data_IF_520399415046
#
_entry.id   IF_520399415046
#
_cell.length_a   1.000
_cell.length_b   1.000
_cell.length_c   1.000
_cell.angle_alpha   90.00
_cell.angle_beta   90.00
_cell.angle_gamma   90.00
#
_symmetry.space_group_name_H-M   'P 1'
#
loop_
_entity.id
_entity.type
_entity.pdbx_description
1 polymer ?
#
# COMPACT_ATOMS: atom_id res chain seq x y z
N UNK A 1 25.53 8.33 -4.72
CA UNK A 1 26.12 9.50 -3.75
C UNK A 1 26.07 8.39 -2.45
N UNK A 2 24.92 7.84 -1.74
CA UNK A 2 25.23 6.91 -0.56
C UNK A 2 25.97 6.63 -0.01
N UNK A 3 26.22 5.42 -1.28
CA UNK A 3 27.38 4.46 -1.34
C UNK A 3 28.93 5.10 -1.32
N UNK A 4 29.36 6.00 -1.75
CA UNK A 4 30.32 6.63 -2.28
C UNK A 4 31.19 6.89 -0.50
N UNK A 5 29.99 8.16 -0.40
CA UNK A 5 30.13 8.19 1.44
C UNK A 5 30.23 7.17 2.38
N UNK A 6 29.62 5.80 2.50
CA UNK A 6 30.14 4.67 3.12
C UNK A 6 31.34 4.10 2.81
N UNK A 7 31.54 3.70 1.41
CA UNK A 7 33.34 3.31 1.21
C UNK A 7 34.29 4.50 1.64
N UNK A 8 33.95 5.54 1.24
CA UNK A 8 35.53 6.80 1.54
C UNK A 8 35.23 6.98 2.89
N UNK A 9 34.06 7.67 3.33
CA UNK A 9 33.80 8.04 4.50
C UNK A 9 33.49 7.21 5.92
N UNK A 10 33.14 5.95 5.53
CA UNK A 10 32.83 5.01 6.76
C UNK A 10 31.67 5.18 7.26
N UNK A 11 30.66 6.49 6.64
CA UNK A 11 29.25 6.50 7.01
C UNK A 11 28.50 5.72 6.84
N UNK A 12 27.75 5.15 7.86
CA UNK A 12 26.69 4.32 8.50
C UNK A 12 25.15 4.75 7.25
N UNK A 13 25.23 3.96 6.07
CA UNK A 13 24.15 4.02 5.21
C UNK A 13 23.22 3.03 5.32
N UNK A 14 21.71 3.31 5.25
CA UNK A 14 21.10 2.22 4.84
C UNK A 14 19.88 2.75 3.81
N UNK A 15 20.09 1.77 2.42
CA UNK A 15 19.00 2.06 1.18
C UNK A 15 17.92 1.42 0.98
N UNK A 16 16.81 2.02 0.76
CA UNK A 16 15.77 1.49 0.53
C UNK A 16 15.24 1.77 -0.80
N UNK A 17 14.10 1.11 -1.49
CA UNK A 17 13.58 1.40 -2.73
C UNK A 17 12.70 1.05 -2.58
N UNK A 18 11.42 1.79 -2.26
CA UNK A 18 9.95 1.74 -2.06
C UNK A 18 9.60 1.91 -3.06
N UNK A 19 8.81 0.90 -3.32
CA UNK A 19 7.74 0.67 -4.57
C UNK A 19 6.73 0.76 -3.93
N UNK A 20 5.01 0.88 -4.88
CA UNK A 20 3.73 1.70 -4.43
C UNK A 20 3.25 0.99 -3.70
N UNK A 21 3.47 2.52 -2.28
CA UNK A 21 2.77 2.20 -1.36
C UNK A 21 1.67 2.78 -0.65
N UNK A 22 0.25 2.35 -0.37
CA UNK A 22 -1.02 2.74 0.09
C UNK A 22 -1.37 2.63 1.63
N UNK A 23 -2.58 3.59 1.85
CA UNK A 23 -2.73 3.29 3.27
C UNK A 23 -3.51 4.79 3.77
N UNK A 24 -3.50 5.09 4.85
CA UNK A 24 -4.26 6.46 5.58
C UNK A 24 -3.10 7.43 5.27
N UNK A 25 -3.36 8.72 5.27
CA UNK A 25 -2.44 10.10 4.57
C UNK A 25 -1.99 9.69 3.36
N UNK A 26 -2.57 9.24 2.88
CA UNK A 26 -2.34 9.68 1.31
C UNK A 26 -3.18 10.57 1.26
N UNK A 27 -2.29 11.92 0.20
CA UNK A 27 -2.91 13.18 -0.14
C UNK A 27 -4.18 12.64 -1.08
N UNK A 28 -5.02 13.06 -1.63
CA UNK A 28 -5.95 12.76 -2.69
C UNK A 28 -5.73 13.49 -3.77
N UNK A 29 -4.93 14.54 -3.75
CA UNK A 29 -4.24 15.34 -5.28
C UNK A 29 -3.15 14.83 -5.78
N UNK A 30 -2.25 13.41 -5.75
CA UNK A 30 -0.88 13.17 -5.13
C UNK A 30 -0.79 12.28 -6.99
N UNK A 31 -1.85 12.21 -7.61
CA UNK A 31 -1.89 11.79 -8.79
C UNK A 31 -1.82 10.13 -8.85
N UNK A 32 -1.57 9.69 -7.92
CA UNK A 32 -1.36 7.64 -7.63
C UNK A 32 -2.91 7.27 -7.96
N UNK A 33 -2.69 6.18 -8.65
CA UNK A 33 -4.08 5.37 -8.65
C UNK A 33 -5.37 5.25 -7.54
N UNK A 34 -4.64 4.70 -6.25
CA UNK A 34 -5.45 4.62 -5.39
C UNK A 34 -6.07 6.18 -4.64
N UNK A 35 -5.57 7.02 -4.48
CA UNK A 35 -6.48 8.08 -3.64
C UNK A 35 -7.14 8.43 -5.06
N UNK A 36 -6.81 8.71 -6.74
CA UNK A 36 -7.48 8.97 -7.30
C UNK A 36 -9.08 8.13 -7.47
N UNK A 37 -8.75 7.08 -7.54
CA UNK A 37 -9.96 5.69 -7.56
C UNK A 37 -10.64 5.75 -6.38
N UNK A 38 -10.35 5.80 -4.93
CA UNK A 38 -11.38 6.62 -3.90
C UNK A 38 -11.80 7.69 -3.76
N UNK A 39 -11.44 9.07 -4.56
CA UNK A 39 -11.93 10.58 -4.40
C UNK A 39 -13.09 10.07 -5.72
N UNK A 40 -13.13 9.44 -6.67
CA UNK A 40 -14.18 9.23 -7.86
C UNK A 40 -15.02 8.64 -7.59
N UNK A 41 -14.39 7.53 -6.63
CA UNK A 41 -15.78 6.14 -6.20
C UNK A 41 -16.45 6.92 -5.15
N UNK A 42 -15.67 7.43 -4.34
CA UNK A 42 -16.61 8.39 -2.71
C UNK A 42 -17.55 9.21 -3.35
N UNK A 43 -17.04 9.78 -4.88
CA UNK A 43 -17.61 11.33 -5.31
C UNK A 43 -18.58 10.34 -6.24
N UNK A 44 -19.01 9.25 -6.41
CA UNK A 44 -20.07 8.68 -7.26
C UNK A 44 -19.57 9.31 -9.48
N UNK A 45 -18.37 9.65 -9.45
CA UNK A 45 -17.70 9.80 -10.46
C UNK A 45 -17.06 9.11 -11.00
N UNK A 46 -17.31 8.74 -12.29
CA UNK A 46 -16.36 7.51 -13.05
C UNK A 46 -15.01 7.61 -13.07
N UNK A 47 -14.57 6.20 -12.97
CA UNK A 47 -13.37 6.10 -11.71
C UNK A 47 -12.62 5.67 -13.63
N UNK A 48 -11.70 6.55 -13.74
CA UNK A 48 -11.00 6.98 -15.01
C UNK A 48 -9.57 5.92 -14.96
N UNK A 49 -9.65 4.76 -15.86
CA UNK A 49 -8.37 3.86 -16.71
C UNK A 49 -7.81 4.45 -17.63
N UNK A 50 -6.70 4.89 -17.46
CA UNK A 50 -5.76 5.03 -18.60
C UNK A 50 -5.01 3.58 -18.97
N UNK A 51 -5.13 3.56 -20.71
CA UNK A 51 -5.26 2.04 -21.52
C UNK A 51 -6.16 1.31 -21.11
N UNK A 52 -6.13 0.09 -21.36
CA UNK A 52 -7.20 -1.10 -21.12
C UNK A 52 -7.42 -1.36 -19.71
N UNK A 53 -7.00 -0.83 -18.98
CA UNK A 53 -6.74 -1.41 -17.44
C UNK A 53 -6.06 -3.39 -17.34
N UNK A 54 -5.50 -3.82 -18.23
CA UNK A 54 -4.41 -4.95 -18.31
C UNK A 54 -2.69 -4.32 -17.63
N UNK A 55 -2.32 -3.33 -17.23
CA UNK A 55 -1.26 -3.25 -16.61
C UNK A 55 -1.38 -3.74 -15.26
N UNK A 56 -0.43 -4.01 -14.87
CA UNK A 56 -0.29 -4.53 -13.55
C UNK A 56 0.36 -3.54 -12.50
N UNK A 57 0.07 -3.60 -11.43
CA UNK A 57 0.50 -3.06 -10.37
C UNK A 57 0.49 -4.28 -9.08
N UNK A 58 1.40 -3.77 -7.99
CA UNK A 58 1.46 -4.16 -7.13
C UNK A 58 1.31 -2.88 -5.92
N UNK A 59 0.58 -3.26 -4.90
CA UNK A 59 0.75 -2.39 -3.45
C UNK A 59 0.72 -2.70 -2.40
N UNK A 60 1.76 -2.48 -1.44
CA UNK A 60 1.89 -2.62 0.00
C UNK A 60 1.59 -1.53 0.90
N UNK A 61 1.09 -2.16 1.93
CA UNK A 61 -0.17 -1.28 3.05
C UNK A 61 1.22 -0.59 3.49
N UNK A 62 1.22 0.51 3.92
CA UNK A 62 2.04 1.58 4.60
C UNK A 62 2.50 1.08 6.11
N UNK A 63 1.83 0.11 6.71
CA UNK A 63 2.23 -0.08 8.19
C UNK A 63 3.46 -1.45 7.92
N UNK A 64 3.56 -2.41 6.54
CA UNK A 64 3.91 -3.68 6.20
C UNK A 64 5.59 -2.46 6.28
N UNK A 65 5.15 -1.45 4.86
CA UNK A 65 6.41 -0.84 4.56
C UNK A 65 7.24 0.09 5.53
N UNK A 66 6.95 0.97 6.67
CA UNK A 66 6.95 0.94 7.58
C UNK A 66 7.98 0.52 8.43
N UNK A 67 7.41 -0.81 8.80
CA UNK A 67 7.67 -2.07 9.36
C UNK A 67 9.14 -2.72 8.53
N UNK A 68 9.43 -2.65 7.75
CA UNK A 68 10.53 -2.96 6.51
C UNK A 68 11.64 -1.99 6.57
N UNK A 69 11.02 -0.70 6.76
CA UNK A 69 11.89 0.67 6.60
C UNK A 69 13.22 0.49 7.88
N UNK A 70 12.10 0.47 9.27
CA UNK A 70 12.62 0.06 10.50
C UNK A 70 13.63 -0.80 10.76
N UNK A 71 13.01 -2.21 10.40
CA UNK A 71 14.29 -3.36 10.52
C UNK A 71 15.35 -3.18 9.82
N UNK A 72 15.51 -2.53 8.44
CA UNK A 72 16.51 -1.84 7.46
C UNK A 72 17.11 -0.98 7.89
N UNK A 73 16.77 -0.22 9.04
CA UNK A 73 17.46 1.48 9.87
C UNK A 73 18.42 0.35 10.84
N UNK A 74 17.93 -0.87 11.61
CA UNK A 74 18.72 -1.07 12.59
C UNK A 74 19.04 -2.29 12.29
N UNK A 75 19.57 -2.58 10.70
CA UNK A 75 20.39 -4.23 10.45
C UNK A 75 21.82 -3.36 9.68
N UNK A 76 22.95 -4.49 9.69
CA UNK A 76 24.04 -3.89 9.23
C UNK A 76 23.62 -4.05 7.16
N UNK A 77 22.77 -4.30 7.02
CA UNK A 77 22.80 -4.18 5.28
C UNK A 77 23.35 -2.79 5.01
N UNK A 78 24.52 -2.92 3.98
CA UNK A 78 24.28 -1.39 3.53
C UNK A 78 23.99 -1.57 1.66
N UNK A 79 23.73 -2.13 1.43
CA UNK A 79 23.45 -2.74 -0.47
C UNK A 79 21.71 -2.18 -0.06
N UNK A 80 21.63 -1.68 -1.21
CA UNK A 80 20.01 -1.47 -1.73
C UNK A 80 18.31 -2.41 -1.27
N UNK A 81 17.97 -2.84 -0.75
CA UNK A 81 16.78 -3.19 -0.31
C UNK A 81 15.51 -2.79 -0.63
N UNK A 82 15.13 -3.65 -1.43
CA UNK A 82 13.67 -3.37 -2.34
C UNK A 82 12.82 -3.84 -0.88
N UNK A 83 11.68 -3.28 -0.90
CA UNK A 83 10.64 -2.84 -0.17
C UNK A 83 9.15 -2.61 -0.70
N UNK A 84 8.80 -3.83 -1.13
CA UNK A 84 7.13 -3.71 -1.26
C UNK A 84 6.27 -5.01 -1.35
N UNK A 85 4.87 -5.07 -2.05
CA UNK A 85 4.48 -6.24 -1.47
C UNK A 85 4.78 -6.96 -3.37
N UNK A 86 5.03 -8.00 -3.53
CA UNK A 86 5.06 -9.02 -4.60
C UNK A 86 4.04 -9.10 -5.77
N UNK A 87 2.53 -9.25 -4.77
CA UNK A 87 1.33 -9.69 -5.36
C UNK A 87 0.75 -8.43 -6.44
N UNK A 88 1.37 -9.05 -7.34
CA UNK A 88 0.22 -8.54 -8.58
C UNK A 88 -0.88 -7.99 -8.82
N UNK A 89 -1.69 -6.95 -9.15
CA UNK A 89 -3.04 -7.14 -9.74
C UNK A 89 -3.10 -6.07 -10.96
N UNK A 90 -4.23 -6.60 -11.96
CA UNK A 90 -4.22 -5.18 -13.14
C UNK A 90 -5.00 -4.44 -12.37
N UNK A 91 -4.80 -3.15 -13.13
CA UNK A 91 -5.62 -1.53 -12.49
C UNK A 91 -7.00 -1.82 -13.03
N UNK A 92 -7.85 -2.47 -13.64
CA UNK A 92 -9.06 -2.86 -14.07
C UNK A 92 -9.60 -3.79 -12.29
N UNK A 93 -8.95 -4.75 -12.25
CA UNK A 93 -9.61 -5.27 -11.13
C UNK A 93 -9.60 -4.39 -10.06
N UNK A 94 -7.82 -3.72 -9.79
CA UNK A 94 -8.26 -2.96 -8.71
C UNK A 94 -9.28 -1.58 -8.09
N UNK A 95 -9.21 -1.25 -10.06
CA UNK A 95 -10.74 -0.22 -9.98
C UNK A 95 -12.56 -1.48 -9.26
N UNK A 96 -12.67 -1.88 -9.45
CA UNK A 96 -13.61 -3.43 -9.39
C UNK A 96 -13.42 -3.11 -7.87
N UNK A 97 -12.50 -3.29 -7.69
CA UNK A 97 -12.37 -3.46 -5.63
C UNK A 97 -12.62 -2.11 -5.20
N UNK A 98 -12.38 -1.16 -5.27
CA UNK A 98 -12.52 0.09 -5.05
C UNK A 98 -13.81 0.47 -4.95
N UNK A 99 -14.65 -0.01 -6.19
CA UNK A 99 -16.12 0.53 -6.20
C UNK A 99 -17.09 -0.83 -5.38
N UNK A 100 -16.63 -1.74 -5.59
CA UNK A 100 -16.92 -2.61 -4.18
C UNK A 100 -16.95 -2.48 -2.83
N UNK A 101 -15.68 -1.74 -2.52
CA UNK A 101 -15.36 -1.47 -1.04
C UNK A 101 -16.19 -0.57 -0.65
N UNK A 102 -16.13 0.79 -1.78
CA UNK A 102 -16.98 2.00 -1.28
C UNK A 102 -18.98 2.13 -1.49
N UNK A 103 -18.98 1.10 -1.95
CA UNK A 103 -20.76 0.61 -2.57
C UNK A 103 -20.79 1.60 -3.44
N UNK A 104 -20.07 2.27 -4.62
CA UNK A 104 -20.28 3.34 -5.44
C UNK A 104 -20.93 2.86 -6.33
N UNK A 105 -21.71 3.91 -6.90
CA UNK A 105 -22.08 3.41 -8.95
C UNK A 105 -21.62 4.48 -9.22
N UNK A 106 -20.33 4.27 -9.30
CA UNK A 106 -19.32 4.87 -10.00
C UNK A 106 -19.29 3.71 -11.62
N UNK A 107 -19.05 4.25 -12.50
CA UNK A 107 -18.54 3.28 -14.10
C UNK A 107 -17.51 3.27 -14.06
N UNK A 108 -16.86 2.55 -14.80
CA UNK A 108 -15.36 2.54 -15.16
C UNK A 108 -15.24 3.21 -16.92
N UNK A 109 -14.63 4.19 -16.59
CA UNK A 109 -14.06 4.87 -17.80
C UNK A 109 -12.87 5.11 -18.32
N UNK A 110 -12.14 4.40 -19.59
CA UNK A 110 -10.87 4.02 -20.39
C UNK A 110 -10.63 5.61 -21.57
N UNK A 111 -9.10 6.08 -21.20
CA UNK A 111 -8.44 6.94 -21.52
C UNK A 111 -7.32 6.33 -22.04
N UNK A 112 -6.94 6.83 -23.33
CA UNK A 112 -5.49 7.13 -23.67
C UNK A 112 -4.41 6.54 -22.60
N UNK A 113 -3.62 5.91 -22.76
CA UNK A 113 -2.46 5.69 -22.13
C UNK A 113 -1.11 6.52 -22.17
N UNK A 114 -0.92 7.50 -21.67
CA UNK A 114 0.55 8.09 -21.41
C UNK A 114 1.36 7.31 -22.56
N UNK A 115 2.47 8.33 -22.89
CA UNK A 115 3.66 7.20 -23.49
C UNK A 115 4.78 6.54 -22.69
N UNK A 116 4.96 6.65 -21.60
CA UNK A 116 5.83 6.27 -20.64
C UNK A 116 5.50 5.60 -19.54
N UNK A 117 4.17 4.70 -19.72
CA UNK A 117 3.62 4.59 -18.44
C UNK A 117 4.20 2.49 -18.22
N UNK A 118 5.20 2.12 -17.46
CA UNK A 118 5.64 1.30 -17.40
C UNK A 118 4.23 -0.09 -17.60
N UNK A 119 4.46 -1.42 -18.43
CA UNK A 119 3.88 -2.31 -18.27
C UNK A 119 3.18 -3.17 -17.11
N UNK A 120 4.27 -3.00 -15.89
CA UNK A 120 4.65 -3.97 -14.78
C UNK A 120 5.62 -3.25 -13.98
N UNK A 121 4.89 -3.03 -12.88
CA UNK A 121 5.76 -2.56 -11.36
C UNK A 121 5.56 -3.39 -10.22
N UNK A 122 6.64 -4.61 -10.05
CA UNK A 122 6.63 -5.73 -9.44
C UNK A 122 8.17 -5.81 -8.87
N UNK A 123 8.21 -5.40 -7.28
CA UNK A 123 9.31 -5.61 -6.82
C UNK A 123 9.88 -7.28 -6.40
N UNK A 124 11.15 -7.35 -6.77
CA UNK A 124 11.54 -8.47 -6.25
C UNK A 124 12.33 -8.12 -4.46
N UNK A 125 11.36 -8.96 -3.41
CA UNK A 125 11.78 -8.63 -2.00
C UNK A 125 12.44 -9.60 -1.77
N UNK A 126 13.23 -10.62 -2.62
CA UNK A 126 14.44 -11.49 -1.91
C UNK A 126 15.13 -11.40 -0.95
N UNK A 127 16.43 -9.62 -1.16
CA UNK A 127 16.86 -9.71 -0.14
C UNK A 127 16.05 -9.03 1.08
N UNK A 128 15.00 -8.27 1.01
CA UNK A 128 14.36 -7.49 2.26
C UNK A 128 14.11 -9.05 3.16
N UNK A 129 13.93 -10.56 2.66
CA UNK A 129 13.47 -11.66 3.15
C UNK A 129 14.81 -12.08 4.19
N UNK A 130 15.55 -12.31 3.06
CA UNK A 130 16.99 -13.01 3.46
C UNK A 130 17.35 -12.21 4.50
N UNK A 131 18.04 -10.95 4.36
CA UNK A 131 18.85 -10.06 5.11
C UNK A 131 17.91 -9.56 6.06
N UNK A 132 16.51 -8.76 6.31
CA UNK A 132 15.78 -8.24 7.51
C UNK A 132 14.53 -9.77 7.89
N UNK A 133 14.35 -10.42 7.42
CA UNK A 133 13.28 -11.40 7.33
C UNK A 133 12.07 -10.85 7.35
N UNK A 134 11.92 -10.50 6.63
CA UNK A 134 10.89 -9.14 6.15
C UNK A 134 10.13 -9.39 4.82
N UNK A 135 8.53 -9.55 5.54
CA UNK A 135 7.53 -9.75 4.24
C UNK A 135 6.48 -8.99 4.58
N UNK A 136 5.63 -8.13 3.64
CA UNK A 136 4.65 -7.63 3.69
C UNK A 136 3.41 -9.12 4.33
N UNK A 137 2.79 -8.72 5.22
CA UNK A 137 1.64 -9.17 5.66
C UNK A 137 0.43 -8.63 6.02
N UNK A 138 0.12 -7.52 5.60
CA UNK A 138 -1.13 -7.08 5.18
C UNK A 138 -1.72 -7.34 3.59
N UNK A 139 -3.16 -8.15 3.57
CA UNK A 139 -3.64 -8.42 2.73
C UNK A 139 -4.33 -7.13 2.02
N UNK A 140 -4.33 -7.28 0.72
CA UNK A 140 -4.49 -5.36 0.09
C UNK A 140 -6.53 -5.58 0.46
N UNK A 141 -6.84 -5.97 0.38
CA UNK A 141 -8.36 -6.21 0.72
C UNK A 141 -8.26 -5.58 2.00
N UNK A 142 -7.86 -6.05 3.47
CA UNK A 142 -7.60 -5.83 4.41
C UNK A 142 -7.29 -4.20 4.64
N UNK A 143 -6.28 -3.75 4.07
CA UNK A 143 -5.28 -2.94 3.72
C UNK A 143 -6.46 -1.62 3.18
N UNK A 144 -6.79 -1.96 2.39
CA UNK A 144 -7.88 -0.92 1.63
C UNK A 144 -9.31 -0.85 2.68
N UNK A 145 -9.62 -1.45 2.92
CA UNK A 145 -10.55 -1.65 4.45
C UNK A 145 -10.17 -0.68 5.01
N UNK A 146 -8.63 -0.39 6.14
CA UNK A 146 -8.13 -0.11 6.80
C UNK A 146 -7.93 1.46 6.30
N UNK A 147 -7.84 1.86 5.41
CA UNK A 147 -7.94 3.16 4.34
C UNK A 147 -9.26 3.62 4.46
N UNK A 148 -10.07 2.92 4.14
CA UNK A 148 -11.52 3.52 3.75
C UNK A 148 -11.83 4.81 4.58
N UNK A 149 -12.02 4.46 5.85
CA UNK A 149 -12.75 5.68 6.98
C UNK A 149 -11.93 6.98 6.65
N UNK A 150 -10.29 6.91 6.83
CA UNK A 150 -9.49 8.29 6.02
C UNK A 150 -10.12 9.11 4.80
N UNK A 151 -9.96 7.90 3.58
CA UNK A 151 -10.56 8.64 2.53
C UNK A 151 -11.80 9.29 2.61
N UNK A 152 -12.94 8.58 3.42
CA UNK A 152 -14.10 9.02 3.35
C UNK A 152 -14.09 10.45 4.37
N UNK A 153 -13.18 10.42 5.22
CA UNK A 153 -13.38 11.90 5.90
C UNK A 153 -12.93 12.81 5.06
N UNK A 154 -11.76 12.74 4.29
CA UNK A 154 -10.83 13.29 3.02
C UNK A 154 -11.51 14.27 2.17
N UNK A 155 -12.38 12.94 1.68
CA UNK A 155 -13.34 13.30 0.60
C UNK A 155 -14.23 14.31 0.80
N UNK A 156 -15.03 13.94 1.85
CA UNK A 156 -16.08 14.74 3.15
C UNK A 156 -15.55 16.33 2.67
N UNK A 157 -14.54 16.47 3.03
CA UNK A 157 -14.10 17.80 3.55
C UNK A 157 -13.90 18.53 2.08
N UNK A 158 -14.10 18.11 1.28
CA UNK A 158 -13.61 18.56 -0.25
C UNK A 158 -15.52 18.97 -0.31
N UNK A 159 -16.37 18.19 -0.24
CA UNK A 159 -17.71 18.38 -0.53
C UNK A 159 -18.39 19.08 -0.08
N UNK A 160 -18.09 19.08 1.24
CA UNK A 160 -18.95 20.62 1.77
C UNK A 160 -20.01 19.39 2.73
N UNK A 161 -20.64 19.68 3.54
CA UNK A 161 -21.63 19.20 4.09
C UNK A 161 -22.96 18.37 3.60
N UNK A 162 -22.33 17.05 3.40
CA UNK A 162 -23.23 16.07 2.26
C UNK A 162 -23.45 14.95 3.27
N UNK A 163 -24.93 15.04 2.67
CA UNK A 163 -25.70 13.56 3.87
C UNK A 163 -24.75 12.34 4.07
N UNK A 164 -24.58 11.89 5.14
CA UNK A 164 -24.08 10.95 5.92
C UNK A 164 -23.56 9.64 5.04
N UNK A 165 -22.72 9.49 4.95
CA UNK A 165 -21.98 8.14 3.86
C UNK A 165 -23.24 6.55 4.50
N UNK A 166 -23.78 5.92 3.77
CA UNK A 166 -24.35 5.10 4.68
C UNK A 166 -23.58 3.83 4.28
N UNK A 167 -22.69 3.52 5.32
CA UNK A 167 -22.24 1.89 5.52
C UNK A 167 -23.36 0.94 4.94
N UNK A 168 -23.16 0.15 4.04
CA UNK A 168 -23.77 -0.67 3.73
C UNK A 168 -23.91 -1.52 4.84
N UNK A 169 -24.93 -2.48 5.62
CA UNK A 169 -24.55 -3.01 6.80
C UNK A 169 -24.79 -4.72 6.22
N UNK A 170 -23.89 -4.82 5.08
CA UNK A 170 -23.58 -6.36 5.03
C UNK A 170 -22.33 -6.57 6.10
N UNK A 171 -22.36 -7.50 6.72
CA UNK A 171 -21.44 -7.60 7.65
C UNK A 171 -20.82 -8.36 6.97
N UNK A 172 -19.74 -7.74 6.64
CA UNK A 172 -18.47 -8.27 6.41
C UNK A 172 -18.02 -10.04 7.20
N UNK A 173 -17.96 -10.84 6.93
CA UNK A 173 -18.02 -12.04 7.49
C UNK A 173 -17.17 -11.79 8.72
N UNK A 174 -17.18 -11.74 9.90
CA UNK A 174 -16.49 -11.52 10.86
C UNK A 174 -15.18 -12.91 10.96
N UNK A 175 -14.05 -11.98 10.07
CA UNK A 175 -12.50 -12.46 10.01
C UNK A 175 -11.82 -11.61 10.59
N UNK A 176 -11.54 -12.19 11.89
CA UNK A 176 -11.62 -11.56 12.67
C UNK A 176 -9.88 -10.17 12.84
N UNK A 177 -10.29 -9.07 13.04
CA UNK A 177 -9.38 -7.91 13.48
C UNK A 177 -8.72 -8.67 14.50
N UNK A 178 -8.89 -9.59 15.53
CA UNK A 178 -8.46 -10.51 16.54
C UNK A 178 -7.40 -11.42 16.08
N UNK A 179 -7.52 -11.59 14.37
CA UNK A 179 -6.11 -12.92 14.40
C UNK A 179 -5.02 -11.70 13.92
N UNK A 180 -5.46 -10.67 13.13
CA UNK A 180 -4.30 -10.15 12.72
C UNK A 180 -3.41 -9.11 13.78
N UNK A 181 -3.94 -8.98 14.96
CA UNK A 181 -3.58 -8.00 16.31
C UNK A 181 -2.76 -9.33 17.05
N UNK A 182 -3.22 -10.48 17.04
CA UNK A 182 -2.77 -11.68 17.63
C UNK A 182 -1.22 -12.10 16.82
N UNK A 183 -1.40 -12.25 15.43
CA UNK A 183 -0.87 -12.52 14.25
C UNK A 183 1.23 -11.62 14.17
N UNK A 184 0.09 -10.44 14.86
CA UNK A 184 1.35 -9.40 15.33
C UNK A 184 2.14 -9.49 16.33
N UNK A 185 1.49 -9.71 17.59
CA UNK A 185 1.83 -10.04 18.90
C UNK A 185 2.79 -11.52 19.03
N UNK A 186 2.49 -12.45 18.15
CA UNK A 186 3.31 -13.71 18.74
C UNK A 186 4.24 -13.41 17.17
N UNK A 187 4.52 -12.49 16.16
CA UNK A 187 5.48 -12.11 15.75
C UNK A 187 6.25 -11.17 16.13
N UNK A 188 5.95 -10.36 16.83
CA UNK A 188 7.04 -9.82 17.72
C UNK A 188 7.50 -10.66 19.07
N UNK A 189 6.70 -11.47 18.97
CA UNK A 189 7.55 -12.33 20.36
C UNK A 189 8.60 -13.30 19.59
N UNK A 190 8.19 -13.67 18.75
CA UNK A 190 9.06 -14.73 17.86
C UNK A 190 10.71 -13.76 17.39
N UNK A 191 10.39 -12.64 17.15
CA UNK A 191 11.37 -11.77 16.86
C UNK A 191 12.64 -11.46 18.12
N UNK A 192 12.13 -10.84 19.15
CA UNK A 192 12.46 -10.73 20.73
C UNK A 192 13.29 -12.09 21.18
N UNK A 193 12.69 -13.52 20.78
CA UNK A 193 13.33 -14.46 21.28
C UNK A 193 14.69 -14.75 20.29
N UNK A 194 14.68 -14.28 19.17
CA UNK A 194 15.74 -14.53 17.82
C UNK A 194 16.55 -13.25 18.12
N UNK A 195 16.83 -12.77 18.94
CA UNK A 195 17.55 -11.57 18.85
C UNK A 195 17.81 -10.35 20.15
N UNK A 196 18.15 -11.25 21.16
CA UNK A 196 17.87 -10.78 22.50
C UNK A 196 18.83 -9.25 22.80
N UNK A 197 19.47 -8.19 21.82
CA UNK A 197 19.93 -7.51 21.51
C UNK A 197 19.21 -6.07 20.89
N UNK A 198 17.89 -6.30 21.23
CA UNK A 198 17.16 -4.87 21.24
C UNK A 198 16.13 -4.84 21.71
#
# INVERSE_FOLDING_TARGET
>A
IMMAYHRERGVETRLVRIFNTYGPRMRLDDGRVLPTFMKQALSDEPISIFGDGSQTRSFCFVDDLVEGIVRLLYSDEVQPVNLGNPQEITIGTFAEEVVALTNSSSTISYHPLPEDDPKVRCPDITRAFEVLGWTPSVEREDGLAMSLDYFIEEVGKLSGPRAPFRKSERPLGRMGSRGAVQRRAKLRQRARTKNPRI
#
